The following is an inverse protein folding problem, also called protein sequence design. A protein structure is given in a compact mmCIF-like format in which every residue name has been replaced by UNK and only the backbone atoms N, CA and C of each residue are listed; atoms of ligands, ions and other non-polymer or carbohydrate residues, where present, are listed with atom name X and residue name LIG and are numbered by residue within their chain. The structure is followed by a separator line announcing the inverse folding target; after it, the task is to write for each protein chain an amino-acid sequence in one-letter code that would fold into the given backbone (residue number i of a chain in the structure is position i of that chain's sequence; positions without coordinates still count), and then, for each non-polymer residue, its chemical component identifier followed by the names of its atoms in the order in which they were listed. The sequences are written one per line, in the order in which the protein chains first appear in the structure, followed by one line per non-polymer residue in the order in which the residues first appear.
data_IF_147265907266
#
_entry.id   IF_147265907266
#
_cell.length_a   1.000
_cell.length_b   1.000
_cell.length_c   1.000
_cell.angle_alpha   90.00
_cell.angle_beta   90.00
_cell.angle_gamma   90.00
#
_symmetry.space_group_name_H-M   'P 1'
#
loop_
_entity.id
_entity.type
_entity.pdbx_description
1 polymer ?
#
# COMPACT_ATOMS: atom_id res chain seq x y z
N UNK A 1 17.67 -10.97 12.74
CA UNK A 1 17.80 -9.04 12.26
C UNK A 1 16.47 -8.25 12.45
N UNK A 2 15.18 -8.87 11.50
CA UNK A 2 13.99 -7.88 12.06
C UNK A 2 13.57 -7.68 13.14
N UNK A 3 13.45 -8.92 13.56
CA UNK A 3 12.92 -9.31 15.28
C UNK A 3 13.68 -8.28 15.84
N UNK A 4 15.07 -8.26 16.06
CA UNK A 4 15.72 -7.46 16.54
C UNK A 4 15.91 -6.23 16.67
N UNK A 5 15.27 -5.76 15.52
CA UNK A 5 14.62 -4.11 15.27
C UNK A 5 13.66 -4.08 15.83
N UNK A 6 12.50 -4.98 15.86
CA UNK A 6 11.42 -4.55 16.57
C UNK A 6 11.60 -4.94 17.88
N UNK A 7 12.23 -5.37 18.50
CA UNK A 7 12.93 -5.32 20.16
C UNK A 7 13.43 -3.94 20.74
N UNK A 8 13.54 -2.74 19.63
CA UNK A 8 13.85 -1.91 19.98
C UNK A 8 12.68 -0.87 20.10
N UNK A 9 13.07 -0.18 21.54
CA UNK A 9 11.94 1.04 21.43
C UNK A 9 12.01 2.17 20.76
N UNK A 10 10.51 2.12 19.73
CA UNK A 10 10.23 3.22 19.38
C UNK A 10 10.29 2.67 17.79
N UNK A 11 10.95 1.66 17.29
CA UNK A 11 10.73 0.94 16.62
C UNK A 11 9.73 -0.06 15.89
N UNK A 12 8.88 0.48 14.79
CA UNK A 12 7.56 -0.53 14.27
C UNK A 12 8.24 -1.03 13.30
N UNK A 13 7.44 -2.19 12.44
CA UNK A 13 7.22 -2.68 11.35
C UNK A 13 7.61 -2.07 10.00
N UNK A 14 6.75 -0.93 10.00
CA UNK A 14 8.03 0.15 8.58
C UNK A 14 9.12 0.37 9.12
N UNK A 15 9.44 0.85 10.10
CA UNK A 15 10.56 1.52 10.63
C UNK A 15 12.05 0.33 10.35
N UNK A 16 11.52 -1.04 10.89
CA UNK A 16 12.26 -2.19 10.75
C UNK A 16 12.64 -2.45 9.37
N UNK A 17 11.67 -2.34 8.76
CA UNK A 17 11.68 -2.88 6.84
C UNK A 17 11.95 -1.71 6.70
N UNK A 18 12.28 -0.47 6.39
CA UNK A 18 13.13 0.65 5.85
C UNK A 18 14.45 0.67 6.51
N UNK A 19 14.79 0.05 7.65
CA UNK A 19 16.17 0.04 7.59
C UNK A 19 16.82 -1.33 7.21
N UNK A 20 15.85 -2.48 7.27
CA UNK A 20 16.48 -3.61 6.62
C UNK A 20 16.81 -3.06 4.96
N UNK A 21 15.94 -2.64 4.27
CA UNK A 21 15.82 -2.36 2.77
C UNK A 21 17.02 -0.99 2.37
N UNK A 22 16.66 -0.22 2.66
CA UNK A 22 17.65 0.94 2.68
C UNK A 22 18.95 0.91 3.24
N UNK A 23 19.53 0.19 4.36
CA UNK A 23 20.37 0.69 5.12
C UNK A 23 21.07 -0.68 4.96
N UNK A 24 20.23 -1.65 5.47
CA UNK A 24 20.94 -2.94 5.70
C UNK A 24 21.20 -3.82 3.92
N UNK A 25 20.84 -3.14 2.76
CA UNK A 25 21.06 -3.67 1.62
C UNK A 25 20.08 -4.92 1.48
N UNK A 26 18.86 -5.34 2.06
CA UNK A 26 18.29 -6.51 2.28
C UNK A 26 17.47 -6.53 1.17
N UNK A 27 17.45 -6.91 -0.30
CA UNK A 27 16.46 -6.95 -1.30
C UNK A 27 15.44 -7.95 -0.84
N UNK A 28 13.92 -7.71 -1.34
CA UNK A 28 12.90 -8.38 -1.10
C UNK A 28 11.87 -8.23 0.29
N UNK A 29 12.37 -6.69 0.74
CA UNK A 29 11.79 -6.51 1.95
C UNK A 29 11.24 -5.06 1.35
N UNK A 30 9.77 -5.11 1.58
CA UNK A 30 8.63 -3.97 1.07
C UNK A 30 8.57 -3.45 1.97
N UNK A 31 8.69 -2.38 2.65
CA UNK A 31 8.19 -1.52 4.08
C UNK A 31 7.05 -1.01 3.38
N UNK A 32 5.78 -1.46 4.40
CA UNK A 32 4.41 -0.92 4.39
C UNK A 32 4.41 0.57 4.86
N UNK A 33 3.75 1.42 4.33
CA UNK A 33 3.06 2.98 5.26
C UNK A 33 1.88 3.46 4.74
N UNK A 34 1.37 4.34 5.45
CA UNK A 34 -0.18 4.08 5.32
C UNK A 34 -0.42 4.41 3.67
N UNK A 35 0.06 4.94 2.72
CA UNK A 35 0.07 5.10 1.50
C UNK A 35 0.09 3.77 0.68
N UNK A 36 1.01 2.89 1.01
CA UNK A 36 1.39 1.39 0.59
C UNK A 36 -0.27 0.78 1.44
N UNK A 37 -0.32 0.59 2.23
CA UNK A 37 -1.52 -0.22 2.34
C UNK A 37 -2.84 0.39 2.37
N UNK A 38 -3.07 1.40 2.12
CA UNK A 38 -3.70 1.96 1.32
C UNK A 38 -4.11 1.46 -0.39
N UNK A 39 -3.25 1.83 -1.60
CA UNK A 39 -2.78 1.28 -2.45
C UNK A 39 -3.10 -0.18 -2.94
N UNK A 40 -2.53 -1.10 -2.16
CA UNK A 40 -2.52 -2.58 -2.06
C UNK A 40 -3.70 -2.79 -1.69
N UNK A 41 -4.52 -2.35 -1.22
CA UNK A 41 -5.88 -2.75 -0.75
C UNK A 41 -7.15 -2.63 -1.57
N UNK A 42 -6.79 -1.06 -2.03
CA UNK A 42 -7.80 -0.34 -3.47
C UNK A 42 -7.57 -1.10 -4.73
N UNK A 43 -6.34 -0.93 -4.84
CA UNK A 43 -5.92 -1.58 -6.31
C UNK A 43 -6.46 -3.24 -6.38
N UNK A 44 -6.59 -3.90 -5.38
CA UNK A 44 -6.62 -5.33 -5.21
C UNK A 44 -5.35 -6.36 -5.07
N UNK A 45 -4.80 -5.56 -4.87
CA UNK A 45 -3.14 -6.62 -4.80
C UNK A 45 -2.92 -7.05 -3.15
N UNK A 46 -4.00 -6.91 -2.49
CA UNK A 46 -3.99 -7.49 -0.88
C UNK A 46 -5.53 -7.03 -0.79
N UNK A 47 -6.04 -8.25 -0.09
CA UNK A 47 -7.74 -8.34 0.71
C UNK A 47 -7.28 -7.17 1.11
N UNK A 48 -9.36 -6.60 1.04
CA UNK A 48 -9.60 -5.17 1.16
C UNK A 48 -9.42 -5.14 2.78
N UNK A 49 -9.55 -6.38 3.31
CA UNK A 49 -9.55 -6.34 5.43
C UNK A 49 -7.99 -6.69 5.69
N UNK A 50 -7.34 -6.97 5.02
CA UNK A 50 -5.50 -7.04 4.65
C UNK A 50 -4.93 -6.44 6.05
N UNK A 51 -4.33 -6.54 6.96
CA UNK A 51 -3.61 -6.31 7.93
C UNK A 51 -1.99 -5.58 7.02
N UNK A 52 -1.41 -5.00 8.38
CA UNK A 52 -0.02 -4.32 7.96
C UNK A 52 1.02 -5.47 6.90
N UNK A 53 0.44 -6.96 8.27
CA UNK A 53 1.59 -7.86 7.68
C UNK A 53 1.39 -8.39 6.69
N UNK A 54 -0.17 -8.74 6.03
CA UNK A 54 -0.12 -9.59 5.44
C UNK A 54 -0.44 -8.83 3.89
N UNK A 55 -0.09 -7.23 3.73
CA UNK A 55 0.08 -6.34 2.79
C UNK A 55 1.42 -6.51 2.57
N UNK A 56 2.58 -6.74 3.51
CA UNK A 56 4.07 -6.68 3.04
C UNK A 56 3.93 -8.16 2.61
N UNK A 57 3.59 -9.04 3.05
CA UNK A 57 3.85 -10.52 2.31
C UNK A 57 3.04 -10.31 0.81
N UNK A 58 2.26 -9.51 0.49
CA UNK A 58 1.38 -9.31 -0.68
C UNK A 58 2.82 -8.99 -1.69
N UNK A 59 2.88 -7.97 -1.47
CA UNK A 59 4.11 -6.57 -1.91
C UNK A 59 5.06 -7.44 -2.08
N UNK A 60 5.73 -8.27 -1.15
CA UNK A 60 6.88 -9.11 -1.25
C UNK A 60 6.89 -10.48 -2.09
N UNK A 61 6.01 -11.39 -2.45
CA UNK A 61 5.19 -12.02 -3.32
C UNK A 61 5.38 -11.46 -4.45
N UNK A 62 4.71 -10.11 -4.86
CA UNK A 62 4.10 -9.60 -6.07
C UNK A 62 5.40 -8.95 -6.84
N UNK A 63 6.48 -7.96 -5.84
CA UNK A 63 7.62 -7.26 -6.20
C UNK A 63 8.88 -8.17 -6.69
N UNK A 64 9.48 -8.34 -7.52
CA UNK A 64 11.03 -8.42 -8.13
C UNK A 64 11.60 -7.62 -6.72
N UNK A 65 12.37 -9.18 -5.97
CA UNK A 65 12.90 -8.55 -4.65
C UNK A 65 14.14 -7.05 -4.98
N UNK A 66 14.61 -6.99 -5.88
CA UNK A 66 15.24 -5.67 -6.41
C UNK A 66 14.73 -4.79 -6.73
N UNK A 67 13.43 -4.78 -6.81
CA UNK A 67 12.55 -3.58 -7.20
C UNK A 67 11.93 -3.10 -5.82
N UNK A 68 11.69 -3.80 -4.73
CA UNK A 68 11.30 -3.64 -3.89
C UNK A 68 10.82 -1.65 -3.00
N UNK A 69 12.25 -1.60 -3.18
CA UNK A 69 12.82 -0.28 -2.98
C UNK A 69 11.68 0.89 -3.62
N UNK A 70 11.96 0.35 -4.90
CA UNK A 70 11.42 1.54 -5.71
C UNK A 70 10.07 1.42 -5.88
N UNK A 71 9.88 0.14 -5.43
CA UNK A 71 8.13 -0.04 -5.81
C UNK A 71 7.60 0.74 -4.15
N UNK A 72 8.20 0.62 -3.24
CA UNK A 72 7.88 1.48 -2.17
C UNK A 72 7.82 2.59 -2.17
N UNK A 73 8.40 3.43 -2.79
CA UNK A 73 8.87 4.85 -3.07
C UNK A 73 8.08 5.41 -3.91
N UNK A 74 7.51 4.74 -5.10
CA UNK A 74 6.71 5.05 -6.51
C UNK A 74 5.27 4.97 -5.99
N UNK A 75 4.74 3.79 -4.68
CA UNK A 75 3.56 3.87 -4.40
C UNK A 75 3.17 5.05 -3.49
N UNK A 76 4.34 5.45 -2.29
CA UNK A 76 4.27 6.32 -1.99
C UNK A 76 3.79 7.86 -2.38
N UNK A 77 4.58 7.95 -3.96
CA UNK A 77 4.31 8.94 -4.39
C UNK A 77 3.17 8.99 -5.32
N UNK A 78 2.82 7.86 -5.89
CA UNK A 78 1.42 7.55 -6.12
C UNK A 78 0.65 8.17 -5.12
N UNK A 79 0.17 7.73 -4.04
CA UNK A 79 -0.40 8.34 -3.12
C UNK A 79 -0.97 9.32 -2.55
N UNK A 80 0.65 10.41 -2.77
CA UNK A 80 0.31 11.94 -2.46
C UNK A 80 -0.42 12.59 -3.80
N UNK A 81 0.11 12.38 -4.90
CA UNK A 81 -0.07 12.75 -6.35
C UNK A 81 -1.84 12.18 -6.79
N UNK A 82 -2.24 11.13 -6.96
CA UNK A 82 -3.29 10.39 -7.52
C UNK A 82 -3.95 10.09 -6.50
N UNK A 83 -3.53 8.90 -5.75
CA UNK A 83 -4.59 8.14 -4.77
C UNK A 83 -4.73 8.41 -3.58
N UNK A 84 -4.83 9.17 -3.39
CA UNK A 84 -4.62 10.13 -2.15
C UNK A 84 -6.32 9.64 -0.90
N UNK A 85 -6.29 9.99 0.50
CA UNK A 85 -6.59 9.30 1.18
C UNK A 85 -8.68 9.40 1.39
N UNK A 86 -8.94 10.66 0.84
CA UNK A 86 -10.14 11.03 0.90
C UNK A 86 -10.39 11.24 -0.64
N UNK A 87 -9.66 12.34 -1.59
CA UNK A 87 -10.41 12.24 -2.53
C UNK A 87 -9.12 11.85 -4.15
N UNK A 88 -9.36 10.52 -3.92
CA UNK A 88 -8.43 10.05 -5.08
C UNK A 88 -8.86 10.53 -6.71
N UNK A 89 -7.78 10.83 -7.15
CA UNK A 89 -8.16 11.10 -8.94
C UNK A 89 -8.93 10.60 -9.33
N UNK A 90 -9.23 9.61 -9.29
CA UNK A 90 -10.47 8.49 -10.15
C UNK A 90 -11.44 9.18 -9.93
N UNK A 91 -12.40 9.66 -8.62
CA UNK A 91 -12.96 10.75 -8.80
C UNK A 91 -13.71 11.56 -9.65
N UNK A 92 -12.38 12.39 -9.95
CA UNK A 92 -12.94 13.67 -10.74
C UNK A 92 -12.78 12.45 -12.56
N UNK A 93 -12.89 11.13 -12.54
CA UNK A 93 -12.68 10.38 -13.90
C UNK A 93 -12.38 9.73 -14.06
N UNK A 94 -12.40 8.20 -14.84
CA UNK A 94 -10.84 7.30 -15.02
C UNK A 94 -10.12 7.69 -15.10
N UNK A 95 -9.81 8.51 -15.67
CA UNK A 95 -8.83 9.13 -16.92
C UNK A 95 -7.75 9.87 -15.74
N UNK A 96 -8.31 10.58 -14.84
CA UNK A 96 -7.43 11.28 -13.70
C UNK A 96 -6.24 10.55 -12.91
N UNK A 97 -6.92 9.12 -13.03
CA UNK A 97 -5.94 8.56 -12.12
C UNK A 97 -4.97 7.34 -13.27
N UNK A 98 -3.61 7.52 -13.29
CA UNK A 98 -2.71 6.63 -14.81
C UNK A 98 -2.85 5.45 -14.24
N UNK A 99 -3.45 4.91 -13.29
CA UNK A 99 -3.41 3.06 -12.98
C UNK A 99 -4.88 2.74 -12.73
N UNK A 100 -6.18 3.62 -13.95
CA UNK A 100 -7.58 2.82 -12.92
C UNK A 100 -7.41 2.01 -13.88
N UNK A 101 -6.92 1.31 -14.48
CA UNK A 101 -7.46 0.32 -15.90
C UNK A 101 -6.65 -1.34 -14.77
N UNK A 102 -6.45 -0.71 -14.03
CA UNK A 102 -5.15 -2.13 -12.43
C UNK A 102 -5.32 -1.74 -11.81
N UNK A 103 -6.87 -0.85 -11.36
CA UNK A 103 -7.18 -1.14 -10.12
C UNK A 103 -8.04 -1.37 -10.14
N UNK A 104 -8.89 -2.38 -8.92
CA UNK A 104 -10.49 -2.64 -8.58
C UNK A 104 -11.09 -1.71 -8.04
N UNK A 105 -10.42 -1.03 -7.39
CA UNK A 105 -11.20 0.55 -6.74
C UNK A 105 -11.91 0.47 -5.79
N UNK A 106 -11.57 -0.46 -4.75
CA UNK A 106 -11.95 -1.22 -3.71
C UNK A 106 -12.43 0.04 -2.74
N UNK A 107 -13.48 0.26 -2.50
CA UNK A 107 -14.11 1.22 -1.15
C UNK A 107 -13.59 2.81 -2.12
N UNK A 108 -14.05 3.09 -3.48
CA UNK A 108 -14.26 3.94 -4.30
C UNK A 108 -15.55 4.00 -4.94
N UNK A 109 -16.39 5.15 -4.53
CA UNK A 109 -17.58 4.19 -5.41
C UNK A 109 -17.35 6.16 -6.37
N UNK A 110 -17.26 5.86 -7.36
CA UNK A 110 -17.17 7.08 -8.65
C UNK A 110 -18.24 7.75 -8.82
N UNK A 111 -19.77 7.35 -8.76
CA UNK A 111 -21.08 7.36 -9.09
C UNK A 111 -21.34 8.55 -8.40
N UNK A 112 -20.95 7.84 -6.37
CA UNK A 112 -22.26 8.56 -5.71
C UNK A 112 -20.57 9.64 -5.13
N UNK A 113 -19.38 9.46 -5.05
CA UNK A 113 -18.21 10.35 -4.92
C UNK A 113 -18.02 9.83 -3.59
N UNK A 114 -17.94 8.44 -3.13
CA UNK A 114 -18.13 8.31 -1.36
C UNK A 114 -16.71 7.10 -1.42
N UNK A 115 -16.07 7.44 -0.52
CA UNK A 115 -14.80 6.83 0.35
C UNK A 115 -14.92 6.61 1.24
N UNK A 116 -14.43 5.15 1.38
CA UNK A 116 -14.43 4.46 2.25
C UNK A 116 -13.23 3.70 2.53
N UNK A 117 -12.99 3.01 4.00
CA UNK A 117 -11.31 2.03 3.83
C UNK A 117 -12.12 0.81 3.05
N UNK A 118 -11.25 0.11 2.31
CA UNK A 118 -11.60 -1.17 1.83
C UNK A 118 -11.83 -1.83 2.68
N UNK A 119 -11.63 -2.01 3.65
CA UNK A 119 -11.87 -3.26 5.44
C UNK A 119 -13.32 -3.38 5.26
N UNK A 120 -13.91 -1.89 4.82
CA UNK A 120 -15.73 -1.59 5.24
C UNK A 120 -16.04 -2.23 4.01
N UNK A 121 -15.89 -2.32 2.71
CA UNK A 121 -16.54 -2.86 1.84
C UNK A 121 -16.91 -4.45 1.99
N UNK A 122 -15.96 -5.27 3.02
CA UNK A 122 -16.16 -6.60 2.97
C UNK A 122 -16.94 -7.25 4.27
N UNK A 123 -17.20 -6.16 5.10
CA UNK A 123 -18.03 -6.10 6.23
C UNK A 123 -19.95 -6.26 6.06
N UNK A 124 -19.92 -6.00 5.18
CA UNK A 124 -21.52 -5.91 4.33
C UNK A 124 -21.79 -7.43 3.69
N UNK A 125 -20.94 -8.00 3.38
CA UNK A 125 -21.25 -9.10 2.49
C UNK A 125 -21.15 -10.34 2.90
#
# INVERSE_FOLDING_TARGET
MRETLLEMKGVGPKTADCVLLFSGGRNGVFPVDTHVHRIARRMGLAPADADHEQVRQAMEAAVPPEKCGFGHTAMIQFGREYCTAREPACLDGPEACPLVEHCEQVGVDELSGDVVDPAEVVADD
#
